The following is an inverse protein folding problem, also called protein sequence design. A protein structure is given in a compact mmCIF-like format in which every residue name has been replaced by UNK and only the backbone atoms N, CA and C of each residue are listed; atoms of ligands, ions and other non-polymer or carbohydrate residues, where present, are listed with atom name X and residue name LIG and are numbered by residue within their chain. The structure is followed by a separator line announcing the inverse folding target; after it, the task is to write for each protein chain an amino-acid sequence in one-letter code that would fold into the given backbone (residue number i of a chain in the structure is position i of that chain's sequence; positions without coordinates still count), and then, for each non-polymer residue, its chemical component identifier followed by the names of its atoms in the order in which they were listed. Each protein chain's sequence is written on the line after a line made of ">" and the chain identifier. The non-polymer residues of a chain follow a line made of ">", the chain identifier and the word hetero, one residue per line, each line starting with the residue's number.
data_IF_213674930846
#
_entry.id   IF_213674930846
#
_cell.length_a   1.000
_cell.length_b   1.000
_cell.length_c   1.000
_cell.angle_alpha   90.00
_cell.angle_beta   90.00
_cell.angle_gamma   90.00
#
_symmetry.space_group_name_H-M   'P 1'
#
loop_
_entity.id
_entity.type
_entity.pdbx_description
1 polymer ?
#
# COMPACT_ATOMS: atom_id res chain seq x y z
N UNK A 1 55.92 5.73 22.68
CA UNK A 1 55.28 6.18 21.71
C UNK A 1 53.90 5.85 22.81
N UNK A 2 53.02 7.05 23.06
CA UNK A 2 51.82 7.05 23.94
C UNK A 2 50.69 7.34 23.30
N UNK A 3 49.58 6.51 23.08
CA UNK A 3 48.62 7.21 22.56
C UNK A 3 48.19 8.16 23.60
N UNK A 4 47.19 9.42 22.38
CA UNK A 4 46.75 10.53 23.41
C UNK A 4 45.01 9.70 23.51
N UNK A 5 44.76 10.12 24.94
CA UNK A 5 44.05 8.99 25.57
C UNK A 5 42.97 9.43 25.27
N UNK A 6 41.59 9.08 24.71
CA UNK A 6 40.20 9.71 24.44
C UNK A 6 39.76 10.05 25.66
N UNK A 7 39.91 11.53 25.83
CA UNK A 7 38.70 12.39 27.06
C UNK A 7 37.53 11.93 26.80
N UNK A 8 37.10 10.82 28.13
CA UNK A 8 36.03 10.15 28.73
C UNK A 8 34.29 11.36 28.85
N UNK A 9 35.09 12.20 28.61
CA UNK A 9 34.06 13.81 28.36
C UNK A 9 33.40 13.83 27.27
N UNK A 10 33.99 13.60 26.45
CA UNK A 10 33.94 13.32 25.04
C UNK A 10 32.77 12.27 24.58
N UNK A 11 33.07 10.89 25.06
CA UNK A 11 32.52 9.84 24.91
C UNK A 11 31.12 9.93 25.91
N UNK A 12 31.30 10.77 27.07
CA UNK A 12 29.63 10.65 27.65
C UNK A 12 29.36 11.76 26.53
N UNK A 13 29.47 12.90 26.50
CA UNK A 13 28.89 14.07 25.41
C UNK A 13 28.26 13.36 24.43
N UNK A 14 28.57 12.23 23.65
CA UNK A 14 28.32 11.63 22.60
C UNK A 14 27.10 10.96 22.44
N UNK A 15 27.64 10.25 24.05
CA UNK A 15 26.29 9.28 24.45
C UNK A 15 24.89 9.74 24.66
N UNK A 16 25.32 11.41 25.68
CA UNK A 16 23.70 12.23 25.63
C UNK A 16 23.33 13.16 24.60
N UNK A 17 23.89 12.90 23.41
CA UNK A 17 23.76 13.51 22.10
C UNK A 17 22.55 12.50 21.93
N UNK A 18 22.99 11.33 21.63
CA UNK A 18 22.37 9.95 21.21
C UNK A 18 21.25 10.08 21.88
N UNK A 19 21.34 9.39 23.05
CA UNK A 19 19.98 9.44 24.22
C UNK A 19 19.05 10.91 23.92
N UNK A 20 19.74 11.86 23.57
CA UNK A 20 18.63 13.23 23.66
C UNK A 20 17.95 13.18 21.81
N UNK A 21 18.84 12.70 20.88
CA UNK A 21 19.01 11.88 19.61
C UNK A 21 17.72 11.31 19.01
N UNK A 22 17.78 9.90 20.00
CA UNK A 22 16.46 9.06 20.25
C UNK A 22 15.39 9.10 21.10
N UNK A 23 15.27 10.18 22.34
CA UNK A 23 14.38 10.82 22.56
C UNK A 23 13.77 11.58 22.03
N UNK A 24 14.18 12.43 20.98
CA UNK A 24 13.55 13.53 19.81
C UNK A 24 12.30 12.71 19.26
N UNK A 25 13.22 11.72 18.58
CA UNK A 25 12.58 10.42 17.54
C UNK A 25 11.27 9.41 18.46
N UNK A 26 11.69 9.14 19.64
CA UNK A 26 11.12 8.65 19.87
C UNK A 26 9.94 8.47 20.97
N UNK A 27 10.14 9.77 21.83
CA UNK A 27 9.37 10.48 22.79
C UNK A 27 8.44 11.43 21.81
N UNK A 28 6.98 11.07 22.19
CA UNK A 28 5.35 11.64 21.70
C UNK A 28 5.83 12.71 21.88
N UNK A 29 5.66 13.98 21.18
CA UNK A 29 6.21 15.23 21.33
C UNK A 29 5.05 16.03 21.76
N UNK A 30 5.01 17.21 22.41
CA UNK A 30 3.96 17.87 23.38
C UNK A 30 3.15 18.34 22.57
N UNK A 31 3.61 18.87 21.17
CA UNK A 31 2.87 19.81 20.58
C UNK A 31 1.62 19.18 19.24
N UNK A 32 2.19 17.72 19.82
CA UNK A 32 0.52 16.84 18.87
C UNK A 32 -0.73 16.73 19.53
N UNK A 33 -0.78 17.58 20.45
CA UNK A 33 -1.87 17.06 21.87
C UNK A 33 -2.92 18.14 21.29
N UNK A 34 -2.46 19.44 20.95
CA UNK A 34 -3.73 20.66 20.77
C UNK A 34 -3.49 21.06 19.66
N UNK A 35 -2.76 20.29 18.17
CA UNK A 35 -3.38 20.85 17.01
C UNK A 35 -4.52 19.78 16.74
N UNK A 36 -5.41 20.98 16.73
CA UNK A 36 -7.09 19.70 15.38
C UNK A 36 -6.08 19.54 14.51
N UNK A 37 -6.13 17.78 14.67
CA UNK A 37 -6.01 17.04 13.36
C UNK A 37 -7.27 17.79 12.81
N UNK A 38 -7.10 18.40 11.17
CA UNK A 38 -8.47 18.63 10.19
C UNK A 38 -8.61 16.73 10.71
N UNK A 39 -9.40 16.21 11.00
CA UNK A 39 -10.39 15.19 11.28
C UNK A 39 -10.92 15.85 10.16
N UNK A 40 -10.66 14.44 8.85
CA UNK A 40 -11.86 14.64 7.84
C UNK A 40 -13.15 13.98 9.02
N UNK A 41 -14.33 14.60 8.85
CA UNK A 41 -15.13 14.32 9.64
C UNK A 41 -15.38 12.61 10.03
N UNK A 42 -15.03 11.57 10.36
CA UNK A 42 -14.97 10.60 10.54
C UNK A 42 -16.79 9.67 10.94
N UNK A 43 -17.62 10.82 10.10
CA UNK A 43 -19.07 10.68 10.84
C UNK A 43 -19.79 10.25 9.33
N UNK A 44 -19.49 10.19 8.42
CA UNK A 44 -20.10 10.05 7.10
C UNK A 44 -19.29 9.64 5.87
N UNK A 45 -18.23 9.53 5.71
CA UNK A 45 -17.44 8.90 4.57
C UNK A 45 -15.76 8.55 5.51
N UNK A 46 -15.80 7.39 4.52
CA UNK A 46 -14.50 6.56 4.75
C UNK A 46 -13.37 7.12 4.05
N UNK A 47 -12.69 8.05 4.39
CA UNK A 47 -11.32 9.01 3.48
C UNK A 47 -10.00 8.35 3.74
N UNK A 48 -9.13 7.86 2.62
CA UNK A 48 -8.26 7.75 2.99
C UNK A 48 -7.05 8.17 2.44
N UNK A 49 -5.76 7.98 2.16
CA UNK A 49 -5.02 8.97 1.31
C UNK A 49 -4.28 7.51 0.66
N UNK A 50 -4.08 7.49 -1.16
CA UNK A 50 -3.60 6.76 -1.93
C UNK A 50 -2.25 6.81 -2.46
N UNK A 51 -1.60 5.89 -2.53
CA UNK A 51 -0.16 6.68 -3.14
C UNK A 51 0.52 5.06 -3.50
N UNK A 52 1.47 5.26 -4.81
CA UNK A 52 2.67 4.34 -5.36
C UNK A 52 3.25 4.10 -4.22
N UNK A 53 3.95 4.97 -3.50
CA UNK A 53 4.98 4.61 -2.82
C UNK A 53 4.67 4.81 -1.30
N UNK A 54 5.29 3.69 -0.87
CA UNK A 54 4.76 3.66 1.42
C UNK A 54 5.90 4.70 1.32
N UNK A 55 7.18 4.87 1.26
CA UNK A 55 7.99 5.41 1.71
C UNK A 55 8.09 7.30 1.61
N UNK A 56 8.02 7.45 -0.22
CA UNK A 56 7.78 8.72 -0.46
C UNK A 56 6.52 8.96 -0.66
N UNK A 57 6.01 10.18 -1.62
CA UNK A 57 5.13 10.59 -1.82
C UNK A 57 5.22 10.82 -2.67
N UNK A 58 4.37 10.47 -3.70
CA UNK A 58 4.45 10.54 -5.23
C UNK A 58 3.53 11.96 -5.72
N UNK A 59 3.74 12.39 -6.77
CA UNK A 59 2.76 13.61 -7.16
C UNK A 59 1.25 12.85 -7.67
N UNK A 60 1.06 11.28 -7.46
CA UNK A 60 -0.31 10.80 -7.63
C UNK A 60 -0.63 10.23 -6.33
N UNK A 61 -0.07 10.85 -5.68
CA UNK A 61 -0.82 10.78 -3.85
C UNK A 61 -2.36 11.62 -4.50
N UNK A 62 -3.43 10.91 -3.83
CA UNK A 62 -4.80 11.19 -3.70
C UNK A 62 -5.33 11.03 -2.51
N UNK A 63 -6.58 12.03 -1.69
CA UNK A 63 -7.46 11.32 -1.23
C UNK A 63 -8.01 10.96 -1.84
N UNK A 64 -8.75 10.17 -1.40
CA UNK A 64 -9.82 8.95 -1.81
C UNK A 64 -11.19 8.93 -0.47
N UNK A 65 -11.71 8.23 -1.25
CA UNK A 65 -13.24 8.21 -0.46
C UNK A 65 -13.54 6.57 -0.69
N UNK A 66 -13.84 5.84 0.26
CA UNK A 66 -13.93 4.95 0.04
C UNK A 66 -15.36 3.97 0.70
N UNK A 67 -15.75 2.87 0.09
CA UNK A 67 -17.08 2.30 0.48
C UNK A 67 -17.26 1.07 1.89
N UNK A 68 -15.33 0.77 2.09
CA UNK A 68 -15.40 0.01 2.98
C UNK A 68 -13.69 0.49 3.58
N UNK A 69 -13.78 -0.32 4.94
CA UNK A 69 -12.66 0.22 5.78
C UNK A 69 -11.28 -0.62 5.06
N UNK A 70 -10.02 0.43 4.64
CA UNK A 70 -8.53 -0.60 4.51
C UNK A 70 -7.74 0.24 5.75
N UNK A 71 -8.30 0.29 6.97
CA UNK A 71 -7.35 0.26 7.89
C UNK A 71 -7.35 -1.08 8.79
N UNK A 72 -6.01 -0.63 9.74
CA UNK A 72 -5.56 -1.74 10.99
C UNK A 72 -6.52 -1.85 11.88
N UNK A 73 -7.48 -0.58 12.35
CA UNK A 73 -8.59 -0.37 13.35
C UNK A 73 -10.01 -1.21 12.63
N UNK A 74 -10.08 -1.48 11.78
CA UNK A 74 -11.21 -2.95 11.77
C UNK A 74 -10.62 -3.89 10.77
N UNK A 75 -10.87 -4.85 10.82
CA UNK A 75 -10.72 -6.91 10.44
C UNK A 75 -10.55 -6.24 8.64
N UNK A 76 -9.61 -6.47 7.83
CA UNK A 76 -9.97 -6.44 6.40
C UNK A 76 -10.41 -7.44 6.25
N UNK A 77 -10.67 -8.80 6.59
CA UNK A 77 -11.79 -9.69 5.91
C UNK A 77 -13.14 -9.27 6.13
N UNK A 78 -13.81 -8.16 6.50
CA UNK A 78 -15.01 -7.06 6.18
C UNK A 78 -15.29 -7.24 4.96
N UNK A 79 -14.15 -6.93 4.16
CA UNK A 79 -14.68 -6.50 2.82
C UNK A 79 -15.40 -7.49 1.96
N UNK A 80 -16.36 -7.17 1.36
CA UNK A 80 -17.80 -7.62 0.85
C UNK A 80 -17.13 -9.18 -0.48
N UNK A 81 -17.54 -10.17 -0.25
CA UNK A 81 -17.08 -11.06 -1.11
C UNK A 81 -18.46 -11.34 -1.96
N UNK A 82 -19.46 -9.84 -2.84
CA UNK A 82 -20.37 -9.83 -3.32
C UNK A 82 -19.67 -8.69 -3.70
N UNK A 83 -18.95 -8.42 -5.03
CA UNK A 83 -18.89 -7.27 -5.72
C UNK A 83 -19.14 -6.40 -7.11
N UNK A 84 -20.14 -5.81 -7.60
CA UNK A 84 -20.98 -5.90 -8.76
C UNK A 84 -21.57 -7.19 -9.13
N UNK A 85 -20.88 -7.78 -10.06
CA UNK A 85 -20.79 -9.35 -11.17
C UNK A 85 -19.94 -10.63 -10.11
N UNK A 86 -18.97 -9.71 -9.04
CA UNK A 86 -17.51 -10.72 -9.10
C UNK A 86 -18.18 -11.54 -7.79
N UNK A 87 -18.21 -12.29 -7.67
CA UNK A 87 -18.47 -13.24 -6.43
C UNK A 87 -16.48 -13.99 -5.50
N UNK A 88 -16.56 -13.49 -4.74
CA UNK A 88 -15.63 -13.56 -3.95
C UNK A 88 -15.10 -15.04 -2.68
N UNK A 89 -14.54 -15.45 -2.82
CA UNK A 89 -14.24 -16.97 -2.13
C UNK A 89 -12.63 -17.09 -1.62
N UNK A 90 -12.75 -16.70 0.00
CA UNK A 90 -11.54 -16.60 0.92
C UNK A 90 -10.62 -17.53 0.52
N UNK A 91 -9.50 -17.34 0.35
CA UNK A 91 -8.65 -18.48 -0.12
C UNK A 91 -7.64 -18.71 1.06
N UNK A 92 -7.00 -19.93 1.28
CA UNK A 92 -6.13 -20.78 2.21
C UNK A 92 -4.85 -20.24 1.93
N UNK A 93 -4.14 -19.17 3.22
CA UNK A 93 -2.89 -19.08 2.39
C UNK A 93 -1.77 -20.57 2.39
N UNK A 94 -1.33 -20.44 1.13
CA UNK A 94 -0.69 -21.56 0.92
C UNK A 94 0.98 -21.08 1.29
N UNK A 95 1.90 -20.18 1.37
CA UNK A 95 2.80 -19.90 1.01
C UNK A 95 3.10 -19.14 2.27
N UNK A 96 3.21 -20.16 3.20
CA UNK A 96 3.45 -19.68 4.73
C UNK A 96 4.74 -18.72 4.72
N UNK A 97 5.56 -19.11 3.86
CA UNK A 97 7.34 -18.45 4.45
C UNK A 97 7.00 -17.14 3.54
N UNK A 98 6.24 -16.93 2.55
CA UNK A 98 6.31 -15.10 2.23
C UNK A 98 5.37 -14.63 3.59
N UNK A 99 4.38 -14.79 4.24
CA UNK A 99 3.88 -14.47 5.57
C UNK A 99 4.74 -14.41 6.76
N UNK A 100 5.69 -15.13 6.67
CA UNK A 100 6.44 -15.56 8.23
C UNK A 100 7.35 -14.72 7.42
N UNK A 101 7.97 -14.10 6.25
CA UNK A 101 8.80 -13.14 5.86
C UNK A 101 8.09 -11.59 6.08
N UNK A 102 7.30 -11.43 5.29
CA UNK A 102 6.35 -9.73 5.95
C UNK A 102 6.17 -9.67 6.97
N UNK A 103 5.58 -10.34 8.06
CA UNK A 103 4.95 -10.56 9.36
C UNK A 103 3.84 -9.34 9.09
N UNK A 104 2.73 -9.40 8.05
CA UNK A 104 1.87 -8.89 8.33
C UNK A 104 0.89 -8.48 9.40
N UNK A 105 0.31 -7.39 10.26
CA UNK A 105 -0.82 -7.39 11.29
C UNK A 105 -1.81 -8.25 11.01
N UNK A 106 -2.59 -7.70 9.85
CA UNK A 106 -3.41 -8.06 8.82
C UNK A 106 -3.88 -8.44 7.54
N UNK A 107 -3.66 -10.16 7.10
CA UNK A 107 -3.57 -10.07 5.62
C UNK A 107 -5.00 -11.20 5.18
N UNK A 108 -5.44 -10.56 4.22
CA UNK A 108 -6.63 -11.06 3.37
C UNK A 108 -5.96 -11.47 1.62
N UNK A 109 -6.66 -13.16 1.08
CA UNK A 109 -6.67 -13.48 0.05
C UNK A 109 -7.72 -13.52 -0.24
N UNK A 110 -8.19 -13.51 -1.12
CA UNK A 110 -9.40 -13.19 -1.95
C UNK A 110 -9.63 -13.66 -3.24
N UNK A 111 -10.32 -14.83 -3.71
CA UNK A 111 -10.26 -15.12 -5.14
C UNK A 111 -11.95 -14.61 -5.72
N UNK A 112 -11.98 -13.62 -6.54
CA UNK A 112 -13.56 -13.29 -6.98
C UNK A 112 -13.19 -13.57 -8.45
N UNK A 113 -14.21 -14.08 -8.39
CA UNK A 113 -14.67 -14.59 -10.22
C UNK A 113 -15.83 -13.71 -10.31
N UNK A 114 -15.86 -13.57 -12.02
CA UNK A 114 -17.49 -13.12 -12.70
C UNK A 114 -18.09 -13.97 -13.53
N UNK A 115 -19.31 -13.57 -13.65
CA UNK A 115 -20.04 -14.54 -14.67
C UNK A 115 -19.70 -14.80 -16.22
N UNK A 116 -18.47 -14.52 -16.32
CA UNK A 116 -17.50 -14.89 -17.86
C UNK A 116 -16.55 -15.35 -17.24
N UNK A 117 -16.42 -16.02 -15.82
CA UNK A 117 -15.08 -16.76 -15.45
C UNK A 117 -13.55 -16.46 -15.57
N UNK A 118 -13.81 -15.21 -15.30
CA UNK A 118 -12.43 -14.71 -15.22
C UNK A 118 -12.05 -14.09 -13.85
N UNK A 119 -11.59 -14.01 -13.40
CA UNK A 119 -11.30 -14.10 -11.91
C UNK A 119 -9.83 -12.96 -11.70
N UNK A 120 -10.18 -12.59 -10.11
CA UNK A 120 -8.79 -11.56 -9.92
C UNK A 120 -8.89 -11.75 -8.32
N UNK A 121 -7.20 -11.97 -7.93
CA UNK A 121 -7.09 -12.29 -7.08
C UNK A 121 -6.76 -10.49 -6.05
N UNK A 122 -7.33 -10.73 -4.98
CA UNK A 122 -7.63 -9.60 -4.15
C UNK A 122 -6.09 -9.71 -3.00
N UNK A 123 -5.40 -9.64 -2.91
CA UNK A 123 -4.30 -9.61 -1.48
C UNK A 123 -4.89 -7.82 -1.14
N UNK A 124 -4.86 -8.09 0.85
CA UNK A 124 -4.78 -6.76 1.72
C UNK A 124 -3.50 -7.00 2.28
N UNK A 125 -2.43 -6.42 2.42
CA UNK A 125 -1.52 -6.89 3.28
C UNK A 125 -1.62 -5.30 4.69
N UNK A 126 -1.69 -5.42 5.47
CA UNK A 126 -1.42 -4.42 6.59
C UNK A 126 -0.74 -4.50 7.81
N UNK A 127 0.16 -3.33 7.77
CA UNK A 127 1.13 -3.54 8.65
C UNK A 127 1.24 -2.20 8.96
N UNK A 128 2.20 -1.86 10.67
CA UNK A 128 2.70 -1.17 11.13
C UNK A 128 4.46 -1.20 11.11
N UNK A 129 4.39 -2.01 10.65
CA UNK A 129 6.15 -2.56 10.29
C UNK A 129 6.12 -2.36 8.94
N UNK A 130 7.76 -1.89 8.73
CA UNK A 130 7.86 -1.32 6.83
C UNK A 130 8.52 -2.63 6.12
N UNK A 131 8.42 -3.97 6.63
CA UNK A 131 8.91 -5.10 6.60
C UNK A 131 8.05 -5.88 5.29
N UNK A 132 6.86 -5.11 5.19
CA UNK A 132 6.09 -6.27 4.07
C UNK A 132 5.90 -5.16 3.20
N UNK A 133 6.66 -4.27 2.98
CA UNK A 133 6.39 -3.08 1.53
C UNK A 133 7.62 -3.06 1.10
N UNK A 134 7.73 -3.47 -0.05
CA UNK A 134 8.97 -3.77 -1.07
C UNK A 134 8.51 -3.54 -2.62
N UNK A 135 9.00 -2.74 -3.34
CA UNK A 135 8.96 -2.32 -4.64
C UNK A 135 8.42 -4.04 -5.14
N UNK A 136 7.83 -4.95 -6.14
CA UNK A 136 7.10 -5.97 -6.36
C UNK A 136 8.62 -6.35 -7.22
N UNK A 137 9.01 -5.53 -8.25
CA UNK A 137 10.27 -5.91 -9.44
C UNK A 137 11.25 -6.08 -8.41
N UNK A 138 11.91 -5.99 -7.82
CA UNK A 138 12.60 -7.06 -6.83
C UNK A 138 12.04 -8.39 -6.54
N UNK A 139 11.21 -8.67 -6.44
CA UNK A 139 10.38 -10.39 -6.39
C UNK A 139 10.21 -11.02 -8.07
N UNK A 140 10.27 -10.11 -9.07
CA UNK A 140 10.13 -10.60 -10.12
C UNK A 140 11.49 -10.65 -10.58
N UNK A 141 12.30 -10.00 -10.32
CA UNK A 141 13.63 -10.29 -10.97
C UNK A 141 14.16 -11.46 -10.30
N UNK A 142 14.32 -11.68 -8.93
CA UNK A 142 14.45 -13.06 -8.35
C UNK A 142 14.08 -14.65 -8.98
N UNK A 143 12.95 -14.40 -9.26
CA UNK A 143 11.94 -15.34 -9.59
C UNK A 143 12.32 -15.50 -11.04
N UNK A 144 12.78 -14.46 -12.22
CA UNK A 144 13.54 -14.45 -13.28
C UNK A 144 12.29 -14.45 -14.44
N UNK A 145 11.34 -13.42 -14.04
CA UNK A 145 10.37 -13.23 -14.52
C UNK A 145 10.56 -11.93 -15.48
N UNK A 146 9.95 -11.51 -16.88
CA UNK A 146 10.46 -10.70 -17.12
C UNK A 146 9.11 -9.63 -17.27
N UNK A 147 9.17 -8.56 -17.02
CA UNK A 147 8.37 -7.54 -16.76
C UNK A 147 8.17 -5.65 -17.50
N UNK A 148 6.90 -5.63 -18.02
CA UNK A 148 7.10 -3.80 -17.22
C UNK A 148 5.79 -3.26 -16.78
N UNK A 149 6.42 -2.33 -16.04
CA UNK A 149 5.93 -1.36 -15.33
C UNK A 149 5.04 -0.36 -15.54
N UNK A 150 4.39 0.42 -15.06
CA UNK A 150 3.95 1.61 -15.07
C UNK A 150 2.48 2.15 -14.25
N UNK A 151 2.10 2.78 -14.48
CA UNK A 151 0.80 3.81 -13.61
C UNK A 151 -0.38 3.66 -15.02
N UNK A 152 -1.34 3.41 -13.87
CA UNK A 152 -2.87 3.30 -14.66
C UNK A 152 -3.52 4.01 -13.75
N UNK A 153 -4.21 5.06 -14.65
CA UNK A 153 -5.48 6.35 -14.29
C UNK A 153 -6.65 5.12 -13.59
N UNK A 154 -7.27 5.34 -12.70
CA UNK A 154 -8.94 5.03 -12.89
C UNK A 154 -9.74 6.17 -12.12
N UNK A 155 -10.20 6.61 -12.98
CA UNK A 155 -11.43 7.59 -12.77
C UNK A 155 -12.57 6.92 -12.14
N UNK A 156 -13.09 7.82 -11.33
CA UNK A 156 -13.98 7.69 -10.18
C UNK A 156 -15.17 8.54 -10.39
N UNK A 157 -16.04 7.45 -9.79
CA UNK A 157 -18.09 7.72 -10.89
C UNK A 157 -18.16 8.88 -9.82
N UNK A 158 -17.59 9.76 -8.89
CA UNK A 158 -18.16 11.05 -8.29
C UNK A 158 -17.03 11.99 -8.82
N UNK A 159 -15.90 11.76 -9.31
CA UNK A 159 -14.83 12.75 -10.24
C UNK A 159 -13.48 12.29 -8.83
N UNK A 160 -12.41 12.60 -9.75
CA UNK A 160 -11.16 12.54 -9.64
C UNK A 160 -10.64 11.02 -9.90
N UNK A 161 -9.61 10.62 -9.81
CA UNK A 161 -8.76 9.57 -10.45
C UNK A 161 -8.14 8.75 -9.29
N UNK A 162 -7.94 7.65 -8.99
CA UNK A 162 -7.06 7.34 -8.00
C UNK A 162 -6.20 6.21 -8.99
N UNK A 163 -4.71 6.60 -8.65
CA UNK A 163 -3.77 5.75 -9.58
C UNK A 163 -3.25 4.20 -9.00
N UNK A 164 -3.31 3.20 -9.82
CA UNK A 164 -2.33 2.22 -9.35
C UNK A 164 -1.01 1.81 -10.13
N UNK A 165 0.11 1.90 -10.02
CA UNK A 165 1.36 0.93 -10.06
C UNK A 165 0.95 -0.73 -10.73
N UNK A 166 0.67 -0.65 -12.13
CA UNK A 166 0.92 -2.03 -12.59
C UNK A 166 2.13 -2.78 -13.12
N UNK A 167 2.09 -3.98 -13.36
CA UNK A 167 3.06 -4.58 -13.63
C UNK A 167 2.95 -6.36 -14.97
N UNK A 168 3.10 -5.95 -15.66
CA UNK A 168 2.82 -7.30 -16.82
C UNK A 168 4.09 -7.99 -16.29
N UNK A 169 3.82 -9.11 -15.62
CA UNK A 169 4.60 -10.25 -15.75
C UNK A 169 4.46 -11.04 -16.65
N UNK A 170 5.57 -11.67 -17.03
CA UNK A 170 5.86 -13.42 -18.71
C UNK A 170 6.90 -14.04 -17.69
N UNK A 171 6.42 -15.22 -18.15
CA UNK A 171 7.66 -16.63 -17.94
C UNK A 171 7.41 -17.44 -18.35
N UNK A 172 8.65 -17.51 -19.20
CA UNK A 172 8.49 -19.11 -19.90
C UNK A 172 8.75 -19.97 -19.37
N UNK A 173 7.95 -21.05 -18.57
CA UNK A 173 7.52 -22.55 -18.26
C UNK A 173 8.31 -23.25 -19.11
N UNK A 174 9.58 -24.41 -18.34
CA UNK A 174 9.82 -25.51 -19.05
C UNK A 174 8.51 -26.26 -20.04
N UNK A 175 8.42 -26.83 -21.27
CA UNK A 175 7.75 -27.59 -21.86
C UNK A 175 6.49 -26.62 -22.19
N UNK A 176 5.88 -25.39 -21.94
CA UNK A 176 5.25 -24.37 -22.38
C UNK A 176 5.52 -24.24 -23.39
N UNK A 177 4.50 -24.27 -24.76
CA UNK A 177 4.67 -23.22 -25.94
C UNK A 177 4.47 -21.83 -25.55
N UNK A 178 3.44 -21.33 -24.78
CA UNK A 178 3.48 -19.81 -24.31
C UNK A 178 4.11 -19.58 -22.97
N UNK A 179 4.33 -18.08 -22.88
CA UNK A 179 4.49 -18.10 -21.67
C UNK A 179 3.16 -17.69 -20.70
N UNK A 180 3.61 -18.20 -19.36
CA UNK A 180 2.63 -17.21 -18.36
C UNK A 180 2.48 -15.97 -18.57
N UNK A 181 1.63 -15.47 -18.12
CA UNK A 181 1.43 -13.77 -18.40
C UNK A 181 0.19 -13.77 -17.37
N UNK A 182 0.71 -12.54 -16.20
CA UNK A 182 -0.14 -12.36 -15.20
C UNK A 182 0.23 -10.70 -15.29
N UNK A 183 -1.23 -9.95 -14.83
CA UNK A 183 -1.18 -8.32 -14.78
C UNK A 183 -1.39 -8.42 -12.96
N UNK A 184 -0.71 -7.54 -12.28
CA UNK A 184 -0.77 -7.02 -10.89
C UNK A 184 -0.92 -5.69 -11.03
N UNK A 185 -2.11 -5.10 -10.08
CA UNK A 185 -1.96 -3.63 -10.00
C UNK A 185 -2.21 -3.51 -8.84
N UNK A 186 -1.73 -2.20 -7.98
CA UNK A 186 -1.50 -2.21 -6.64
C UNK A 186 -1.28 -0.85 -6.12
N UNK A 187 -1.70 -0.04 -5.04
CA UNK A 187 -1.20 0.65 -4.55
C UNK A 187 -1.66 0.66 -2.91
N UNK A 188 -1.02 2.08 -2.31
CA UNK A 188 -1.15 2.01 -0.82
C UNK A 188 -2.27 3.05 0.20
N UNK A 189 -2.74 2.23 0.73
CA UNK A 189 -3.98 3.67 1.66
C UNK A 189 -3.34 4.11 3.32
N UNK A 190 -3.56 4.99 2.94
CA UNK A 190 -2.82 5.42 4.80
C UNK A 190 -4.47 5.98 5.53
N UNK A 191 -4.08 5.83 6.36
CA UNK A 191 -6.15 6.56 7.43
C UNK A 191 -5.78 7.99 7.19
N UNK A 192 -4.66 8.73 7.03
CA UNK A 192 -4.34 9.98 6.84
C UNK A 192 -3.62 10.58 6.49
N UNK A 193 -2.93 12.00 6.24
CA UNK A 193 -2.23 12.70 5.61
C UNK A 193 -1.27 12.59 6.04
N UNK A 194 -0.73 12.79 7.21
CA UNK A 194 0.76 12.15 7.90
C UNK A 194 1.20 11.09 7.83
N UNK A 195 0.69 10.31 7.10
CA UNK A 195 1.26 8.90 6.66
C UNK A 195 2.16 8.47 8.31
N UNK A 196 1.67 8.42 9.08
CA UNK A 196 2.76 7.93 10.33
C UNK A 196 2.70 6.50 10.64
N UNK A 197 3.84 5.71 9.68
CA UNK A 197 3.62 4.21 10.19
C UNK A 197 2.95 3.69 11.18
N UNK A 198 2.67 4.19 12.39
CA UNK A 198 1.81 4.12 13.51
C UNK A 198 0.58 3.35 13.53
N UNK A 199 -0.15 4.46 12.82
CA UNK A 199 -1.16 4.46 12.23
C UNK A 199 -1.20 2.74 11.23
N UNK A 200 -0.52 2.46 10.66
CA UNK A 200 -1.03 1.55 9.73
C UNK A 200 -0.79 1.56 8.33
N UNK A 201 -0.22 0.76 7.58
CA UNK A 201 -0.78 0.83 5.99
C UNK A 201 -1.45 -0.14 5.39
N UNK A 202 -2.16 -0.22 4.90
CA UNK A 202 -2.48 -1.21 3.66
C UNK A 202 -2.02 -1.21 2.42
N UNK A 203 -1.85 -2.13 2.05
CA UNK A 203 -1.10 -2.31 0.22
C UNK A 203 -2.70 -3.33 -0.19
N UNK A 204 -3.55 -2.47 -1.18
CA UNK A 204 -4.13 -2.76 -2.23
C UNK A 204 -3.41 -3.80 -3.67
N UNK A 205 -3.92 -5.24 -3.38
CA UNK A 205 -3.16 -5.24 -4.77
C UNK A 205 -4.51 -6.63 -5.53
N UNK A 206 -4.04 -6.34 -6.88
CA UNK A 206 -5.10 -7.10 -7.47
C UNK A 206 -3.85 -7.59 -8.37
N UNK A 207 -3.92 -8.86 -8.33
CA UNK A 207 -3.29 -9.87 -9.40
C UNK A 207 -4.46 -10.90 -10.44
N UNK A 208 -4.16 -10.87 -11.60
CA UNK A 208 -5.11 -12.00 -12.65
C UNK A 208 -4.30 -12.20 -13.66
N UNK A 209 -4.73 -13.03 -14.82
CA UNK A 209 -4.17 -13.00 -16.10
C UNK A 209 -4.30 -12.39 -16.79
N UNK A 210 -3.64 -12.70 -17.67
CA UNK A 210 -3.74 -11.06 -19.08
C UNK A 210 -5.10 -11.48 -19.66
N UNK A 211 -6.01 -10.93 -19.80
CA UNK A 211 -7.43 -11.46 -20.20
C UNK A 211 -7.46 -10.39 -21.43
N UNK A 212 -7.37 -10.87 -22.91
CA UNK A 212 -6.80 -9.85 -24.19
C UNK A 212 -5.82 -8.93 -24.11
N UNK A 213 -5.52 -7.89 -24.63
CA UNK A 213 -4.60 -6.89 -24.10
C UNK A 213 -4.29 -6.64 -22.42
N UNK A 214 -3.52 -5.88 -22.34
CA UNK A 214 -2.69 -5.31 -20.97
C UNK A 214 -3.69 -4.64 -20.95
N UNK A 215 -4.55 -3.48 -21.62
CA UNK A 215 -5.06 -2.74 -21.54
C UNK A 215 -6.43 -2.97 -20.85
N UNK A 216 -7.16 -3.70 -21.66
CA UNK A 216 -8.37 -4.71 -21.38
C UNK A 216 -8.09 -4.49 -20.00
N UNK A 217 -7.18 -5.62 -19.62
CA UNK A 217 -7.08 -6.57 -18.26
C UNK A 217 -6.45 -5.30 -17.14
N UNK A 218 -6.42 -4.05 -17.47
CA UNK A 218 -6.15 -2.98 -16.64
C UNK A 218 -7.46 -2.25 -16.17
N UNK A 219 -8.25 -2.15 -17.73
CA UNK A 219 -9.85 -1.91 -17.36
C UNK A 219 -10.76 -2.39 -16.64
N UNK A 220 -10.73 -3.47 -16.38
CA UNK A 220 -10.61 -4.86 -15.61
C UNK A 220 -10.55 -4.78 -14.07
N UNK A 221 -9.74 -4.18 -13.99
CA UNK A 221 -8.79 -3.83 -12.62
C UNK A 221 -9.49 -2.56 -12.13
N UNK A 222 -9.25 -1.73 -13.17
CA UNK A 222 -10.29 -0.43 -12.77
C UNK A 222 -11.59 -0.36 -12.44
N UNK A 223 -12.29 -1.17 -13.22
CA UNK A 223 -13.56 -1.67 -13.11
C UNK A 223 -14.19 -2.13 -11.52
N UNK A 224 -13.10 -3.31 -11.31
CA UNK A 224 -13.09 -3.78 -9.82
C UNK A 224 -12.74 -2.81 -8.83
N UNK A 225 -11.75 -2.09 -8.84
CA UNK A 225 -11.03 -0.54 -8.09
C UNK A 225 -12.46 0.31 -7.65
N UNK A 226 -13.44 0.39 -8.22
CA UNK A 226 -14.51 1.80 -8.39
C UNK A 226 -15.61 0.53 -7.74
N UNK A 227 -15.98 -0.54 -7.64
CA UNK A 227 -17.14 -0.83 -6.50
C UNK A 227 -15.96 -0.87 -4.99
N UNK A 228 -14.98 -0.35 -4.83
CA UNK A 228 -14.62 0.44 -3.38
C UNK A 228 -14.02 1.89 -3.15
N UNK A 229 -14.11 2.28 -4.21
CA UNK A 229 -13.89 4.18 -4.26
C UNK A 229 -14.79 4.56 -5.05
N UNK A 230 -15.12 5.60 -4.34
CA UNK A 230 -16.47 6.74 -5.07
C UNK A 230 -16.09 7.96 -5.79
N UNK A 231 -14.74 8.54 -5.08
CA UNK A 231 -14.63 9.70 -5.17
C UNK A 231 -12.97 10.26 -4.68
N UNK A 232 -11.98 11.01 -5.84
CA UNK A 232 -10.83 11.16 -5.13
C UNK A 232 -10.40 12.78 -5.58
N UNK A 233 -9.20 13.28 -4.81
CA UNK A 233 -9.28 14.98 -4.74
C UNK A 233 -7.47 14.77 -5.10
N UNK A 234 -6.85 15.78 -5.10
CA UNK A 234 -5.97 16.29 -4.83
C UNK A 234 -5.88 16.17 -3.75
N UNK A 235 -4.72 16.18 -2.39
CA UNK A 235 -4.43 16.20 -1.25
C UNK A 235 -3.94 17.32 -0.92
N UNK A 236 -4.48 18.10 0.30
CA UNK A 236 -4.34 19.28 0.86
C UNK A 236 -2.78 19.92 1.02
N UNK A 237 -2.20 20.73 -0.04
CA UNK A 237 -0.81 21.66 0.37
C UNK A 237 -0.92 21.40 1.29
N UNK A 238 0.29 20.67 2.27
CA UNK A 238 0.76 20.94 3.74
C UNK A 238 1.61 22.36 3.82
N UNK A 239 1.23 23.07 4.73
CA UNK A 239 1.08 24.20 4.59
C UNK A 239 3.26 24.24 5.29
N UNK A 240 3.77 25.27 4.58
CA UNK A 240 4.95 25.07 4.98
C UNK A 240 5.34 25.19 6.52
N UNK A 241 5.93 24.17 6.94
CA UNK A 241 6.17 24.20 8.73
C UNK A 241 6.75 25.48 8.30
N UNK A 242 6.04 26.51 9.49
CA UNK A 242 6.55 27.55 10.46
C UNK A 242 8.13 27.40 11.12
N UNK A 243 9.06 27.49 10.36
CA UNK A 243 10.40 27.09 11.33
C UNK A 243 10.43 28.89 11.73
N UNK A 244 9.71 28.70 13.07
CA UNK A 244 10.52 29.95 13.96
C UNK A 244 11.95 29.76 14.81
#
# INVERSE_FOLDING_TARGET
>A
MIMPGRSPLAAVGLLTLLVLGAAVVYLPQPGNVLRPSEQLNAADELVYITDLDFWQRTPRERVVVAKTHFDLDHNLNDIPTEVGSWHGVDMPETNQEVLILLDPEQYVQRLYTDDAGRYIWLSLVGGRSSQPFHAPDICYDADGWQYSLGSHPTPLEEGGEIYGLWLHGKKQLPGSSEPLEHVVYYFYLFPNTWRHQSDGIVLFKLTSWRYGTLEETLDMHAAFVRHFFSKASAPPKLAPSSTG
#
